data_IF_084634010410
#
_entry.id   IF_084634010410
#
_cell.length_a   1.000
_cell.length_b   1.000
_cell.length_c   1.000
_cell.angle_alpha   90.00
_cell.angle_beta   90.00
_cell.angle_gamma   90.00
#
_symmetry.space_group_name_H-M   'P 1'
#
loop_
_entity.id
_entity.type
_entity.pdbx_description
1 polymer ?
#
# COMPACT_ATOMS: atom_id res chain seq x y z
N UNK A 1 57.56 -39.60 7.13
CA UNK A 1 56.80 -39.33 7.02
C UNK A 1 56.24 -37.90 7.56
N UNK A 2 55.98 -37.01 6.36
CA UNK A 2 56.02 -35.50 7.38
C UNK A 2 54.40 -34.71 6.89
N UNK A 3 53.34 -35.15 8.01
CA UNK A 3 52.73 -34.28 7.28
C UNK A 3 52.11 -33.02 7.37
N UNK A 4 52.25 -32.06 6.80
CA UNK A 4 52.53 -30.00 6.67
C UNK A 4 50.55 -30.23 7.47
N UNK A 5 50.69 -29.60 8.26
CA UNK A 5 49.18 -28.63 8.69
C UNK A 5 49.30 -27.58 8.24
N UNK A 6 48.50 -27.49 7.57
CA UNK A 6 47.63 -26.57 6.93
C UNK A 6 46.77 -25.19 7.79
N UNK A 7 47.18 -24.31 8.08
CA UNK A 7 46.32 -23.55 8.85
C UNK A 7 44.82 -23.28 8.59
N UNK A 8 43.59 -23.54 9.08
CA UNK A 8 42.39 -23.37 8.38
C UNK A 8 42.19 -21.91 9.25
N UNK A 9 42.24 -20.61 8.19
CA UNK A 9 42.05 -19.12 8.55
C UNK A 9 40.57 -19.30 8.43
N UNK A 10 39.78 -19.03 9.95
CA UNK A 10 38.07 -19.06 9.56
C UNK A 10 37.75 -17.38 9.42
N UNK A 11 37.78 -16.91 8.23
CA UNK A 11 37.82 -15.23 8.54
C UNK A 11 35.93 -15.21 8.79
N UNK A 12 35.97 -15.14 9.80
CA UNK A 12 34.48 -14.66 10.13
C UNK A 12 34.41 -13.10 9.52
N UNK A 13 33.54 -13.10 8.53
CA UNK A 13 33.11 -11.88 7.57
C UNK A 13 31.83 -11.55 8.70
N UNK A 14 31.79 -9.99 9.06
CA UNK A 14 30.69 -9.53 9.75
C UNK A 14 29.38 -9.05 8.98
N UNK A 15 28.43 -10.41 8.32
CA UNK A 15 27.60 -10.49 7.94
C UNK A 15 26.29 -9.44 8.73
N UNK A 16 26.56 -7.84 8.24
CA UNK A 16 25.58 -7.33 8.51
C UNK A 16 24.34 -7.47 7.78
N UNK A 17 23.12 -8.06 8.48
CA UNK A 17 21.86 -8.24 7.52
C UNK A 17 21.30 -6.90 7.32
N UNK A 18 21.39 -6.02 6.31
CA UNK A 18 20.80 -5.24 6.24
C UNK A 18 19.26 -4.86 6.35
N UNK A 19 18.77 -4.98 7.03
CA UNK A 19 17.18 -5.39 6.84
C UNK A 19 16.62 -3.72 6.44
N UNK A 20 16.33 -3.58 5.03
CA UNK A 20 16.36 -2.64 4.25
C UNK A 20 14.76 -1.97 4.19
N UNK A 21 14.65 -1.47 5.20
CA UNK A 21 13.23 -0.77 5.91
C UNK A 21 12.20 0.17 5.30
N UNK A 22 11.82 0.05 3.98
CA UNK A 22 11.94 1.19 3.19
C UNK A 22 10.10 1.43 3.18
N UNK A 23 9.23 0.28 3.05
CA UNK A 23 7.87 0.65 2.79
C UNK A 23 7.26 1.25 3.79
N UNK A 24 5.72 1.95 3.60
CA UNK A 24 5.25 2.81 4.86
C UNK A 24 4.00 2.62 3.88
N UNK A 25 3.56 1.71 3.33
CA UNK A 25 2.50 1.25 2.81
C UNK A 25 1.93 1.96 1.95
N UNK A 26 0.45 1.52 0.86
CA UNK A 26 0.26 1.94 -0.15
C UNK A 26 -0.59 1.81 -0.24
N UNK A 27 -1.60 1.82 -1.84
CA UNK A 27 -2.43 1.39 -2.54
C UNK A 27 -2.51 1.01 -4.13
N UNK A 28 -3.30 -0.02 -4.87
CA UNK A 28 -3.41 0.34 -5.89
C UNK A 28 -5.10 -0.02 -6.17
N UNK A 29 -5.44 1.12 -7.07
CA UNK A 29 -6.83 0.98 -7.85
C UNK A 29 -6.35 1.14 -9.23
N UNK A 30 -8.04 0.50 -9.54
CA UNK A 30 -7.90 1.09 -11.03
C UNK A 30 -9.67 1.01 -11.52
N UNK A 31 -10.24 1.60 -12.63
CA UNK A 31 -11.19 1.57 -13.26
C UNK A 31 -11.24 1.62 -14.98
N UNK A 32 -12.24 0.95 -15.16
CA UNK A 32 -12.28 1.29 -16.91
C UNK A 32 -12.34 2.94 -17.63
N UNK A 33 -11.51 2.75 -18.27
CA UNK A 33 -11.31 3.85 -19.25
C UNK A 33 -13.14 4.34 -19.76
N UNK A 34 -13.89 2.86 -20.16
CA UNK A 34 -14.95 3.37 -20.38
C UNK A 34 -16.11 2.13 -19.66
N UNK A 35 -16.40 2.33 -19.31
CA UNK A 35 -17.34 1.14 -18.63
C UNK A 35 -18.38 0.29 -19.27
N UNK A 36 -19.31 1.46 -20.61
CA UNK A 36 -19.60 0.59 -21.78
C UNK A 36 -19.08 0.17 -22.46
N UNK A 37 -17.70 -0.57 -23.01
CA UNK A 37 -17.14 -0.85 -23.67
C UNK A 37 -17.38 -1.86 -24.36
N UNK A 38 -17.83 -2.81 -25.42
CA UNK A 38 -18.00 -3.35 -25.91
C UNK A 38 -17.06 -4.76 -26.85
N UNK A 39 -15.94 -4.12 -26.60
CA UNK A 39 -14.75 -4.52 -27.76
C UNK A 39 -14.31 -5.64 -26.74
N UNK A 40 -13.31 -6.17 -27.38
CA UNK A 40 -12.31 -7.86 -27.25
C UNK A 40 -11.67 -7.35 -25.51
N UNK A 41 -10.73 -5.93 -25.75
CA UNK A 41 -10.45 -4.82 -24.96
C UNK A 41 -10.74 -4.21 -24.15
N UNK A 42 -10.74 -3.97 -22.80
CA UNK A 42 -11.15 -2.87 -22.30
C UNK A 42 -9.98 -2.51 -21.53
N UNK A 43 -9.47 -0.72 -21.84
CA UNK A 43 -9.14 -0.13 -21.76
C UNK A 43 -8.55 0.25 -19.96
N UNK A 44 -7.63 -0.30 -19.21
CA UNK A 44 -8.01 0.13 -17.69
C UNK A 44 -6.94 1.60 -17.35
N UNK A 45 -7.72 2.51 -16.40
CA UNK A 45 -6.28 3.27 -15.99
C UNK A 45 -6.39 2.63 -14.25
N UNK A 46 -5.19 2.80 -14.31
CA UNK A 46 -4.56 2.19 -13.22
C UNK A 46 -3.90 3.02 -12.02
N UNK A 47 -4.30 3.35 -11.04
CA UNK A 47 -3.79 4.05 -9.71
C UNK A 47 -2.97 3.64 -9.17
N UNK A 48 -1.51 4.14 -8.66
CA UNK A 48 -0.96 3.48 -7.70
C UNK A 48 -0.59 4.65 -6.86
N UNK A 49 -0.63 4.72 -5.65
CA UNK A 49 -0.33 5.38 -4.09
C UNK A 49 0.69 4.40 -3.28
N UNK A 50 2.27 5.09 -3.12
CA UNK A 50 3.14 4.43 -2.38
C UNK A 50 3.54 5.73 -1.36
N UNK A 51 3.95 4.97 -0.06
CA UNK A 51 4.92 5.98 0.92
C UNK A 51 6.23 4.87 1.28
N UNK A 52 7.52 5.49 1.13
CA UNK A 52 8.42 4.79 1.51
C UNK A 52 9.28 5.67 2.57
N UNK A 53 10.37 5.03 2.61
CA UNK A 53 11.51 5.50 4.12
C UNK A 53 12.15 6.72 3.14
N UNK A 54 12.12 7.64 3.32
CA UNK A 54 12.29 9.36 2.45
C UNK A 54 14.03 9.07 2.58
N UNK A 55 14.76 8.82 3.61
CA UNK A 55 15.85 8.03 3.38
C UNK A 55 16.58 7.81 2.53
N UNK A 56 15.84 6.82 1.80
CA UNK A 56 16.31 5.31 0.41
C UNK A 56 15.48 6.24 -1.07
N UNK A 57 14.18 6.68 -0.85
CA UNK A 57 13.27 7.09 -1.56
C UNK A 57 13.10 8.65 -1.67
N UNK A 58 14.25 9.39 -2.20
CA UNK A 58 14.24 11.24 -1.50
C UNK A 58 12.61 11.95 -2.36
N UNK A 59 12.30 12.81 -1.02
CA UNK A 59 11.71 13.81 -1.74
C UNK A 59 11.66 15.07 -0.70
N UNK A 60 11.51 16.60 -1.59
CA UNK A 60 11.04 17.33 -1.06
C UNK A 60 10.27 18.27 -2.14
N UNK A 61 10.51 19.77 -1.53
CA UNK A 61 9.68 20.67 -2.66
C UNK A 61 10.25 20.92 -3.57
N UNK A 62 11.84 20.90 -3.91
CA UNK A 62 11.87 20.80 -5.67
C UNK A 62 12.22 19.38 -6.35
N UNK A 63 11.98 18.23 -5.80
CA UNK A 63 11.31 17.00 -5.79
C UNK A 63 9.74 17.11 -6.79
N UNK A 64 8.71 17.64 -5.80
CA UNK A 64 7.10 18.19 -5.42
C UNK A 64 7.19 19.28 -7.45
N UNK A 65 7.88 20.51 -7.11
CA UNK A 65 7.81 21.30 -7.66
C UNK A 65 8.19 21.06 -9.27
N UNK A 66 9.62 19.83 -9.47
CA UNK A 66 9.77 19.30 -10.80
C UNK A 66 8.63 18.27 -11.78
N UNK A 67 8.19 17.62 -10.87
CA UNK A 67 7.18 16.42 -10.96
C UNK A 67 8.07 15.54 -11.22
N UNK A 68 9.33 15.12 -10.67
CA UNK A 68 10.30 14.24 -10.80
C UNK A 68 9.99 13.04 -10.25
N UNK A 69 9.82 11.96 -10.97
CA UNK A 69 9.82 10.32 -10.66
C UNK A 69 10.53 9.98 -9.44
N UNK A 70 9.99 9.50 -8.39
CA UNK A 70 11.07 9.16 -6.99
C UNK A 70 10.46 7.12 -7.65
N UNK A 71 11.34 6.38 -6.44
CA UNK A 71 11.30 5.10 -6.31
C UNK A 71 11.46 4.52 -8.08
N UNK A 72 12.25 5.18 -8.87
CA UNK A 72 12.51 4.47 -10.32
C UNK A 72 13.41 3.20 -10.29
N UNK A 73 12.95 2.21 -9.16
CA UNK A 73 14.04 1.38 -9.00
C UNK A 73 14.13 -0.02 -9.55
N UNK A 74 13.04 -0.27 -10.56
CA UNK A 74 12.84 -1.03 -11.21
C UNK A 74 11.80 -2.19 -10.64
N UNK A 75 11.44 -2.09 -9.64
CA UNK A 75 10.30 -2.97 -9.13
C UNK A 75 8.96 -2.67 -10.00
N UNK A 76 8.70 -3.91 -10.10
CA UNK A 76 7.25 -4.15 -10.91
C UNK A 76 5.94 -4.62 -10.37
N UNK A 77 5.04 -3.94 -10.66
CA UNK A 77 3.51 -4.57 -10.67
C UNK A 77 3.81 -5.69 -11.14
N UNK A 78 3.45 -6.85 -10.68
CA UNK A 78 3.51 -8.37 -11.41
C UNK A 78 1.44 -8.35 -11.52
N UNK A 79 1.10 -9.30 -12.61
CA UNK A 79 -0.30 -9.62 -12.46
C UNK A 79 0.00 -11.36 -12.54
N UNK A 80 -1.25 -11.70 -11.76
CA UNK A 80 -1.23 -13.36 -11.33
C UNK A 80 -2.29 -13.82 -12.39
N UNK A 81 -2.14 -15.23 -12.31
CA UNK A 81 -3.01 -15.95 -13.37
C UNK A 81 -2.75 -15.53 -14.88
N UNK A 82 -3.87 -16.26 -15.19
CA UNK A 82 -4.04 -15.98 -17.37
C UNK A 82 -2.85 -14.59 -17.58
N UNK A 83 -3.07 -13.68 -16.89
CA UNK A 83 -2.77 -12.46 -17.05
C UNK A 83 -0.30 -12.41 -16.93
N UNK A 84 -0.04 -13.47 -16.38
CA UNK A 84 1.27 -13.35 -15.84
C UNK A 84 2.34 -13.13 -16.83
N UNK A 85 2.00 -12.85 -18.23
CA UNK A 85 3.16 -12.32 -18.81
C UNK A 85 2.82 -10.44 -19.25
N UNK A 86 1.97 -10.05 -18.15
CA UNK A 86 2.01 -8.39 -17.70
C UNK A 86 2.90 -8.20 -16.71
N UNK A 87 3.83 -7.27 -17.03
CA UNK A 87 4.47 -6.61 -15.97
C UNK A 87 4.07 -5.30 -16.41
N UNK A 88 4.01 -4.78 -14.96
CA UNK A 88 3.62 -3.17 -15.35
C UNK A 88 5.02 -3.00 -14.74
N UNK A 89 5.64 -2.13 -15.50
CA UNK A 89 7.24 -1.54 -15.97
C UNK A 89 7.55 -1.07 -14.47
N UNK A 90 6.88 -0.48 -13.65
CA UNK A 90 7.47 0.72 -12.61
C UNK A 90 6.30 0.91 -11.31
N UNK A 91 6.95 0.93 -10.19
CA UNK A 91 6.38 0.89 -8.79
C UNK A 91 6.53 2.70 -9.02
N UNK A 92 7.44 3.38 -9.59
CA UNK A 92 7.91 4.99 -9.81
C UNK A 92 6.42 5.85 -9.96
N UNK A 93 6.55 6.64 -8.94
CA UNK A 93 5.70 7.56 -8.28
C UNK A 93 5.80 9.09 -8.45
N UNK A 94 4.67 10.10 -8.90
CA UNK A 94 5.46 11.18 -8.60
C UNK A 94 5.27 11.79 -7.39
N UNK A 95 6.61 12.43 -6.78
CA UNK A 95 6.47 12.79 -5.22
C UNK A 95 5.40 14.43 -5.19
N UNK A 96 4.47 13.41 -4.24
CA UNK A 96 3.33 14.49 -3.72
C UNK A 96 3.36 14.70 -2.49
N UNK A 97 3.89 14.61 -1.73
CA UNK A 97 4.31 14.54 -0.57
C UNK A 97 5.41 13.72 0.41
N UNK A 98 5.88 14.73 1.49
CA UNK A 98 6.76 14.08 2.37
C UNK A 98 7.10 14.19 3.93
N UNK A 99 7.36 14.17 4.90
CA UNK A 99 7.95 14.48 6.03
C UNK A 99 9.05 14.06 6.49
N UNK A 100 10.21 15.02 7.03
CA UNK A 100 11.75 14.73 7.80
C UNK A 100 11.11 14.24 8.91
N UNK A 101 10.19 14.38 9.84
CA UNK A 101 10.20 14.00 11.00
C UNK A 101 9.84 12.46 11.20
N UNK A 102 9.05 12.12 10.01
CA UNK A 102 8.89 10.66 9.79
C UNK A 102 9.79 9.96 8.96
N UNK A 103 10.63 10.37 8.46
CA UNK A 103 11.41 10.04 7.50
C UNK A 103 10.36 9.05 6.48
N UNK A 104 9.76 10.01 5.52
CA UNK A 104 8.65 9.62 5.05
C UNK A 104 8.64 10.33 3.33
N UNK A 105 8.40 9.71 2.17
CA UNK A 105 8.27 10.06 0.89
C UNK A 105 7.12 9.53 0.25
N UNK A 106 5.70 9.90 0.04
CA UNK A 106 4.93 9.26 -0.77
C UNK A 106 4.48 10.24 -2.23
N UNK A 107 3.78 9.46 -2.89
CA UNK A 107 3.92 10.09 -4.42
C UNK A 107 3.09 8.80 -5.07
N UNK A 108 2.37 9.54 -6.30
CA UNK A 108 1.15 8.66 -6.80
C UNK A 108 1.62 8.73 -8.44
N UNK A 109 1.18 7.48 -8.83
CA UNK A 109 1.33 7.83 -10.39
C UNK A 109 -0.09 6.60 -10.99
N UNK A 110 0.24 7.22 -11.98
CA UNK A 110 -1.39 6.37 -13.04
C UNK A 110 -0.68 5.80 -14.20
N UNK A 111 -1.17 4.60 -14.73
CA UNK A 111 -0.40 4.14 -16.15
C UNK A 111 -1.92 3.71 -16.80
N UNK A 112 -2.07 3.35 -18.43
CA UNK A 112 -3.46 2.50 -18.80
C UNK A 112 -2.32 1.18 -19.54
N UNK A 113 -3.49 0.67 -19.23
CA UNK A 113 -3.62 -0.75 -19.73
C UNK A 113 -4.22 -1.30 -20.43
N UNK A 114 -4.57 -2.42 -21.55
CA UNK A 114 -5.15 -2.67 -22.43
C UNK A 114 -5.52 -4.43 -22.12
N UNK A 115 -6.41 -5.18 -21.19
CA UNK A 115 -6.77 -6.08 -21.25
C UNK A 115 -7.99 -6.44 -21.76
N UNK A 116 -7.86 -8.06 -22.22
CA UNK A 116 -8.74 -8.80 -22.46
C UNK A 116 -10.44 -8.44 -21.97
N UNK A 117 -11.40 -8.28 -22.49
CA UNK A 117 -12.87 -8.13 -21.56
C UNK A 117 -12.97 -9.79 -21.10
N UNK A 118 -13.95 -10.08 -19.95
CA UNK A 118 -14.54 -10.99 -19.79
C UNK A 118 -12.95 -11.78 -19.00
N UNK A 119 -12.60 -11.29 -18.42
CA UNK A 119 -11.14 -11.74 -17.59
C UNK A 119 -11.05 -11.18 -16.01
N UNK A 120 -10.78 -12.23 -15.03
CA UNK A 120 -10.27 -11.81 -13.67
C UNK A 120 -9.24 -11.92 -13.24
N UNK A 121 -8.44 -11.55 -12.90
CA UNK A 121 -7.05 -11.84 -12.14
C UNK A 121 -6.32 -10.53 -10.98
N UNK A 122 -5.47 -11.28 -10.47
CA UNK A 122 -5.03 -9.67 -9.55
C UNK A 122 -3.88 -9.50 -10.27
N UNK A 123 -3.15 -7.93 -9.86
CA UNK A 123 -1.92 -7.41 -10.08
C UNK A 123 -1.85 -7.18 -8.26
N UNK A 124 0.09 -7.12 -8.15
CA UNK A 124 0.12 -6.91 -6.98
C UNK A 124 1.96 -6.70 -7.13
N UNK A 125 2.47 -5.86 -5.93
CA UNK A 125 3.66 -5.28 -5.67
C UNK A 125 3.72 -5.68 -4.44
N UNK A 126 4.89 -6.15 -4.22
CA UNK A 126 5.68 -7.09 -3.57
C UNK A 126 6.82 -7.02 -3.08
N UNK A 127 7.17 -6.97 -2.20
CA UNK A 127 8.95 -7.04 -1.68
C UNK A 127 9.11 -7.44 -0.13
N UNK A 128 10.34 -7.34 -0.19
CA UNK A 128 10.99 -7.91 1.68
C UNK A 128 11.26 -6.27 1.91
N UNK A 129 10.79 -6.31 3.03
CA UNK A 129 11.36 -5.06 4.09
C UNK A 129 10.56 -3.80 4.48
N UNK A 130 9.47 -4.26 4.98
CA UNK A 130 8.61 -3.48 5.41
C UNK A 130 9.18 -2.37 6.45
N UNK A 131 8.50 -1.35 7.42
CA UNK A 131 9.36 -0.92 8.47
C UNK A 131 10.03 -1.64 9.47
N UNK A 132 10.94 -1.36 10.18
CA UNK A 132 11.61 -2.51 10.84
C UNK A 132 11.00 -2.74 12.02
N UNK A 133 10.80 -1.49 12.54
CA UNK A 133 10.19 -1.60 14.13
C UNK A 133 8.81 -1.27 14.32
N UNK A 134 7.86 -2.19 13.12
CA UNK A 134 6.27 -2.70 13.59
C UNK A 134 6.51 -3.59 15.00
N UNK A 135 4.99 -3.38 15.65
CA UNK A 135 5.02 -4.26 16.44
C UNK A 135 4.71 -5.69 15.79
N UNK A 136 4.22 -5.51 15.08
CA UNK A 136 4.07 -6.66 14.07
C UNK A 136 4.18 -6.85 12.38
N UNK A 137 5.02 -8.00 12.21
CA UNK A 137 5.52 -7.96 10.47
C UNK A 137 6.86 -7.07 10.56
N UNK A 138 7.44 -6.69 11.24
CA UNK A 138 8.43 -5.30 11.15
C UNK A 138 10.02 -6.33 9.99
N UNK A 139 10.13 -5.47 9.27
CA UNK A 139 11.07 -5.72 8.50
C UNK A 139 10.44 -7.18 7.42
N UNK A 140 9.26 -7.66 7.63
CA UNK A 140 8.86 -8.81 6.87
C UNK A 140 8.47 -8.22 5.33
N UNK A 141 8.38 -9.75 4.38
CA UNK A 141 7.21 -9.23 3.34
C UNK A 141 6.20 -8.69 3.24
N UNK A 142 6.00 -7.37 2.77
CA UNK A 142 4.75 -7.22 2.38
C UNK A 142 4.34 -7.37 0.93
N UNK A 143 2.64 -6.98 0.42
CA UNK A 143 2.25 -7.62 -0.41
C UNK A 143 0.94 -6.34 -0.35
N UNK A 144 1.06 -5.55 -1.82
CA UNK A 144 -0.38 -4.88 -2.15
C UNK A 144 -0.69 -5.16 -3.30
N UNK A 145 -1.83 -6.37 -3.12
CA UNK A 145 -3.02 -6.73 -4.28
C UNK A 145 -3.67 -6.04 -4.41
N UNK A 146 -4.01 -6.35 -5.84
CA UNK A 146 -5.50 -5.41 -5.84
C UNK A 146 -5.88 -6.62 -7.27
N UNK A 147 -7.44 -6.44 -7.13
CA UNK A 147 -8.21 -7.69 -7.64
C UNK A 147 -8.87 -6.78 -8.74
N UNK A 148 -8.66 -7.30 -10.45
CA UNK A 148 -9.27 -6.54 -11.59
C UNK A 148 -10.20 -7.69 -12.43
N UNK A 149 -11.28 -6.96 -12.28
CA UNK A 149 -12.15 -8.17 -13.17
C UNK A 149 -13.36 -7.21 -14.14
N UNK A 150 -13.16 -7.62 -15.61
CA UNK A 150 -13.21 -7.06 -16.71
C UNK A 150 -14.43 -8.17 -17.10
N UNK A 151 -15.20 -8.55 -16.12
CA UNK A 151 -16.79 -9.62 -16.94
C UNK A 151 -17.85 -8.33 -16.56
N UNK A 152 -18.75 -8.39 -17.51
CA UNK A 152 -19.83 -7.65 -17.27
C UNK A 152 -20.90 -7.72 -16.55
N UNK A 153 -20.90 -6.64 -15.55
CA UNK A 153 -21.97 -6.77 -14.99
C UNK A 153 -23.44 -7.17 -15.02
N UNK A 154 -24.47 -7.54 -14.44
CA UNK A 154 -25.84 -7.48 -14.93
C UNK A 154 -26.66 -6.64 -15.51
N UNK A 155 -25.87 -5.24 -14.80
CA UNK A 155 -26.23 -3.69 -15.39
C UNK A 155 -25.94 -3.14 -16.70
N UNK A 156 -25.21 -4.19 -17.48
CA UNK A 156 -24.46 -4.10 -18.66
C UNK A 156 -23.33 -3.28 -18.63
N UNK A 157 -22.46 -2.64 -17.54
CA UNK A 157 -21.41 -2.09 -17.13
C UNK A 157 -19.92 -2.90 -16.56
N UNK A 158 -18.70 -2.86 -17.30
CA UNK A 158 -17.58 -3.11 -16.56
C UNK A 158 -17.54 -2.55 -14.96
N UNK A 159 -17.33 -3.19 -14.26
CA UNK A 159 -16.79 -3.18 -12.53
C UNK A 159 -16.09 -1.68 -12.50
N UNK A 160 -15.78 -0.71 -12.01
CA UNK A 160 -14.60 0.00 -11.48
C UNK A 160 -14.57 -0.34 -9.85
N UNK A 161 -12.89 -0.22 -9.29
CA UNK A 161 -12.77 -0.77 -8.11
C UNK A 161 -13.16 1.10 -7.06
N UNK A 162 -13.18 0.36 -5.76
CA UNK A 162 -13.67 1.02 -4.40
C UNK A 162 -12.48 2.13 -5.02
N UNK A 163 -12.70 3.06 -4.26
CA UNK A 163 -11.29 4.20 -3.82
C UNK A 163 -11.44 4.39 -2.22
N UNK A 164 -10.32 4.77 -1.47
CA UNK A 164 -10.43 5.00 0.01
C UNK A 164 -9.25 5.29 0.12
N UNK A 165 -9.03 6.56 0.73
CA UNK A 165 -8.32 7.73 1.24
C UNK A 165 -8.16 7.64 3.00
N UNK A 166 -6.87 7.96 3.08
CA UNK A 166 -6.33 7.90 4.50
C UNK A 166 -5.04 8.27 4.53
N UNK A 167 -4.46 9.22 5.51
CA UNK A 167 -3.16 9.50 5.98
C UNK A 167 -2.31 8.41 6.08
N UNK A 168 -1.30 8.26 5.57
CA UNK A 168 -0.12 7.39 5.46
C UNK A 168 0.50 7.11 6.53
N UNK A 169 0.27 7.95 7.72
CA UNK A 169 0.74 7.95 9.12
C UNK A 169 -0.15 8.88 10.01
N UNK A 170 -0.76 8.07 10.81
CA UNK A 170 -1.54 8.60 11.52
C UNK A 170 -1.55 8.24 13.09
N UNK A 171 -1.56 9.81 14.03
CA UNK A 171 -0.93 9.71 14.88
C UNK A 171 -1.89 9.29 16.07
N UNK A 172 -2.07 8.44 17.35
CA UNK A 172 -2.84 7.53 18.56
C UNK A 172 -2.04 8.18 19.65
N UNK A 173 -2.80 8.22 20.90
CA UNK A 173 -2.30 7.82 21.57
C UNK A 173 -2.28 6.56 22.35
N UNK A 174 -0.81 6.15 22.95
CA UNK A 174 -1.04 4.55 23.52
C UNK A 174 -1.85 4.28 24.22
N UNK A 175 -2.12 2.99 25.03
CA UNK A 175 -2.98 2.72 26.10
C UNK A 175 -4.76 3.39 25.83
N UNK A 176 -5.06 3.73 24.98
CA UNK A 176 -6.17 4.56 24.78
C UNK A 176 -6.86 3.33 23.66
N UNK A 177 -8.08 3.42 23.66
CA UNK A 177 -9.09 2.40 22.53
C UNK A 177 -9.39 4.02 21.70
N UNK A 178 -9.27 3.31 20.07
CA UNK A 178 -9.45 4.56 19.06
C UNK A 178 -10.13 3.93 18.24
N UNK A 179 -11.12 4.55 17.59
CA UNK A 179 -11.88 3.95 16.24
C UNK A 179 -11.32 4.92 15.14
N UNK A 180 -10.96 4.52 14.25
CA UNK A 180 -10.59 4.93 13.25
C UNK A 180 -11.34 4.81 11.84
N UNK A 181 -11.71 5.47 11.13
CA UNK A 181 -12.82 5.37 10.20
C UNK A 181 -12.34 4.97 9.09
N UNK A 182 -12.24 4.37 8.30
CA UNK A 182 -11.73 4.45 6.74
C UNK A 182 -12.72 5.37 5.69
N UNK A 183 -13.13 6.43 5.49
CA UNK A 183 -13.76 6.49 4.02
C UNK A 183 -13.79 5.70 2.40
N UNK A 184 -14.63 5.07 2.50
CA UNK A 184 -14.57 4.18 0.91
C UNK A 184 -15.81 4.48 0.32
N UNK A 185 -15.23 4.68 -1.14
CA UNK A 185 -16.61 4.99 -2.22
C UNK A 185 -16.56 4.35 -3.22
N UNK A 186 -17.00 3.83 -3.72
CA UNK A 186 -17.53 2.91 -5.39
C UNK A 186 -18.39 4.06 -6.17
N UNK A 187 -17.57 3.80 -7.02
CA UNK A 187 -18.82 4.53 -8.31
C UNK A 187 -19.82 4.17 -8.86
N UNK A 188 -19.97 2.56 -8.81
CA UNK A 188 -20.78 1.71 -9.49
C UNK A 188 -22.22 1.60 -7.89
N UNK A 189 -22.86 2.84 -8.21
CA UNK A 189 -24.19 3.50 -7.69
C UNK A 189 -24.80 1.99 -6.92
N UNK A 190 -24.88 0.62 -7.24
CA UNK A 190 -25.68 -0.14 -6.51
C UNK A 190 -24.67 -1.24 -5.80
N UNK A 191 -23.64 -0.93 -5.43
CA UNK A 191 -22.37 -1.49 -4.73
C UNK A 191 -22.15 -1.76 -3.58
N UNK A 192 -22.27 -2.72 -2.71
CA UNK A 192 -22.08 -3.08 -1.38
C UNK A 192 -20.47 -3.25 -0.86
N UNK A 193 -19.89 -1.81 -0.66
CA UNK A 193 -18.11 -2.14 0.00
C UNK A 193 -18.35 -2.99 1.10
N UNK A 194 -16.81 -3.85 1.23
CA UNK A 194 -17.27 -5.00 2.64
C UNK A 194 -15.69 -4.38 3.05
N UNK A 195 -15.21 -3.97 4.38
CA UNK A 195 -13.26 -3.62 4.85
C UNK A 195 -13.28 -4.95 5.52
N UNK A 196 -11.86 -5.64 5.10
CA UNK A 196 -11.34 -6.58 5.80
C UNK A 196 -10.24 -7.06 6.25
N UNK A 197 -9.98 -6.94 7.68
CA UNK A 197 -8.29 -6.96 8.09
C UNK A 197 -7.66 -8.19 7.28
N UNK A 198 -6.29 -8.11 7.36
CA UNK A 198 -5.40 -8.90 6.55
C UNK A 198 -5.11 -9.86 7.92
N UNK A 199 -5.09 -11.21 7.46
CA UNK A 199 -4.53 -11.99 8.62
C UNK A 199 -3.19 -12.17 8.36
N UNK A 200 -2.44 -11.79 7.79
CA UNK A 200 -0.98 -11.84 7.54
C UNK A 200 -0.34 -10.48 6.68
N UNK A 201 0.95 -10.27 7.05
CA UNK A 201 1.68 -9.68 6.57
C UNK A 201 1.53 -9.33 4.64
N UNK A 202 0.88 -10.59 3.99
CA UNK A 202 0.07 -9.93 2.75
C UNK A 202 -0.69 -11.03 3.02
N UNK A 203 -2.11 -10.36 2.32
CA UNK A 203 -3.31 -11.05 1.63
C UNK A 203 -3.50 -10.79 0.74
N UNK A 204 -3.87 -12.36 -0.06
CA UNK A 204 -4.92 -12.34 -1.19
C UNK A 204 -6.04 -12.93 -0.48
N UNK A 205 -7.13 -12.02 0.15
CA UNK A 205 -8.67 -13.12 0.41
C UNK A 205 -8.52 -14.31 1.28
N UNK A 206 -7.61 -13.91 2.37
CA UNK A 206 -7.40 -14.70 3.91
C UNK A 206 -8.29 -13.59 5.17
N UNK A 207 -9.24 -13.13 5.40
CA UNK A 207 -9.75 -12.07 6.39
C UNK A 207 -10.43 -12.48 7.54
N UNK A 208 -10.31 -11.57 8.28
CA UNK A 208 -10.68 -11.38 9.91
C UNK A 208 -11.83 -10.60 10.07
N UNK A 209 -13.22 -10.47 10.29
CA UNK A 209 -13.69 -9.51 10.13
C UNK A 209 -13.47 -8.56 11.39
N UNK A 210 -13.16 -8.94 12.47
CA UNK A 210 -12.75 -7.85 13.83
C UNK A 210 -11.01 -8.33 14.03
N UNK A 211 -10.60 -7.12 14.02
CA UNK A 211 -8.70 -6.91 14.36
C UNK A 211 -8.67 -5.88 15.06
N UNK A 212 -8.34 -5.83 16.29
CA UNK A 212 -7.77 -5.16 17.31
C UNK A 212 -6.75 -4.53 17.49
N UNK A 213 -5.54 -3.83 16.76
CA UNK A 213 -4.51 -3.64 17.10
C UNK A 213 -4.21 -3.06 18.72
N UNK A 214 -3.70 -4.14 19.13
CA UNK A 214 -3.33 -3.55 20.76
C UNK A 214 -2.20 -2.99 21.13
N UNK A 215 -2.32 -1.55 20.90
CA UNK A 215 -1.53 -0.40 21.13
C UNK A 215 -0.46 -0.51 22.48
N UNK A 216 0.77 -0.77 22.88
CA UNK A 216 1.80 -0.91 23.41
C UNK A 216 2.79 -0.22 23.18
N UNK A 217 3.13 -0.08 21.43
CA UNK A 217 4.30 0.93 21.33
C UNK A 217 4.32 1.80 20.31
N UNK A 218 5.19 1.68 19.80
CA UNK A 218 5.79 2.95 18.79
C UNK A 218 5.37 3.04 17.30
N UNK A 219 4.47 1.91 16.70
CA UNK A 219 4.23 1.74 15.46
C UNK A 219 3.21 0.80 15.03
N UNK A 220 2.27 0.74 14.84
CA UNK A 220 1.61 -0.32 13.96
C UNK A 220 1.59 -0.67 12.42
N UNK A 221 1.21 -1.25 11.85
CA UNK A 221 0.91 -1.33 10.76
C UNK A 221 -0.43 -1.90 10.56
N UNK A 222 -1.25 -1.20 9.57
CA UNK A 222 -2.57 -1.48 9.43
C UNK A 222 -2.69 -2.01 7.96
N UNK A 223 -3.42 -2.73 7.56
CA UNK A 223 -3.20 -3.88 5.84
C UNK A 223 -4.57 -4.37 6.51
N UNK A 224 -5.48 -3.29 4.93
CA UNK A 224 -7.16 -3.97 4.68
C UNK A 224 -7.10 -3.85 3.10
N UNK A 225 -8.05 -4.83 3.22
CA UNK A 225 -8.51 -5.23 1.95
C UNK A 225 -9.94 -4.81 1.96
N UNK A 226 -10.23 -3.78 0.67
CA UNK A 226 -11.63 -2.97 0.68
C UNK A 226 -12.13 -3.83 -0.31
N UNK A 227 -13.13 -4.93 -0.21
CA UNK A 227 -14.16 -5.46 -1.35
C UNK A 227 -15.37 -4.87 -1.53
N UNK A 228 -15.30 -4.65 -3.73
CA UNK A 228 -16.52 -4.45 -4.02
C UNK A 228 -17.40 -5.70 -4.29
N UNK A 229 -18.33 -5.45 -3.89
CA UNK A 229 -19.73 -6.89 -4.26
C UNK A 229 -20.89 -5.67 -5.20
N UNK A 230 -21.37 -6.56 -6.05
CA UNK A 230 -22.24 -6.10 -6.70
C UNK A 230 -23.92 -5.86 -6.06
N UNK A 231 -24.27 -6.45 -4.59
CA UNK A 231 -24.63 -6.23 -3.96
C UNK A 231 -24.22 -7.07 -2.61
N UNK A 232 -25.24 -6.58 -1.65
CA UNK A 232 -25.20 -7.16 -0.07
C UNK A 232 -25.25 -8.61 -0.13
N UNK A 233 -25.94 -8.91 -1.30
CA UNK A 233 -26.25 -10.60 -1.45
C UNK A 233 -24.90 -11.47 -2.10
N UNK A 234 -24.21 -10.72 -2.58
CA UNK A 234 -22.99 -11.17 -3.46
C UNK A 234 -22.55 -11.67 -2.77
N UNK A 235 -21.79 -13.47 -2.84
CA UNK A 235 -21.30 -13.94 -2.08
C UNK A 235 -19.68 -14.25 -2.70
N UNK A 236 -19.13 -13.31 -3.82
CA UNK A 236 -17.68 -13.02 -4.27
C UNK A 236 -17.69 -11.50 -4.56
N UNK A 237 -16.28 -11.27 -4.02
CA UNK A 237 -16.43 -9.63 -4.60
C UNK A 237 -15.95 -9.59 -6.16
N UNK A 238 -16.16 -8.27 -7.01
CA UNK A 238 -15.94 -8.26 -8.16
C UNK A 238 -14.67 -7.68 -8.36
N UNK A 239 -14.14 -6.69 -7.04
CA UNK A 239 -12.76 -6.13 -7.04
C UNK A 239 -12.06 -6.29 -5.89
N UNK A 240 -10.98 -5.95 -5.40
CA UNK A 240 -10.42 -5.50 -4.23
C UNK A 240 -9.66 -4.32 -4.27
N UNK A 241 -8.80 -3.69 -3.39
CA UNK A 241 -8.17 -2.61 -3.13
C UNK A 241 -7.51 -3.05 -1.83
N UNK A 242 -6.11 -2.59 -1.84
CA UNK A 242 -5.75 -2.98 -0.73
C UNK A 242 -5.19 -1.41 -0.07
N UNK A 243 -5.33 -1.46 0.94
CA UNK A 243 -5.10 0.12 1.85
C UNK A 243 -3.90 -0.56 2.97
N UNK A 244 -2.68 0.25 2.88
CA UNK A 244 -1.60 0.10 4.24
C UNK A 244 -1.51 1.31 4.23
N UNK A 245 -1.44 1.66 5.60
CA UNK A 245 -1.32 2.91 6.20
C UNK A 245 -0.47 2.77 7.62
N UNK A 246 0.03 3.33 8.61
CA UNK A 246 1.04 3.57 9.76
C UNK A 246 0.13 4.04 10.80
N UNK A 247 0.00 3.29 12.20
CA UNK A 247 -0.64 4.19 13.61
C UNK A 247 0.64 4.57 13.84
N UNK A 248 1.36 5.63 14.22
CA UNK A 248 2.56 6.01 15.40
C UNK A 248 1.42 6.49 16.95
N UNK A 249 2.04 5.18 17.40
CA UNK A 249 1.78 5.51 18.97
C UNK A 249 3.03 6.93 20.11
N UNK A 250 1.73 7.73 20.45
CA UNK A 250 2.98 8.54 21.33
C UNK A 250 2.22 8.41 22.68
N UNK A 251 3.37 9.00 23.44
CA UNK A 251 2.68 9.38 25.02
C UNK A 251 1.76 10.31 25.52
N UNK A 252 0.75 10.31 25.42
CA UNK A 252 -0.07 11.81 26.68
C UNK A 252 0.34 12.23 27.35
N UNK A 253 0.72 13.64 26.86
CA UNK A 253 1.57 14.64 28.51
C UNK A 253 0.42 14.32 29.07
N UNK A 254 1.51 14.11 30.71
CA UNK A 254 0.64 13.60 31.97
C UNK A 254 0.01 15.14 32.47
N UNK A 255 0.47 16.42 31.40
CA UNK A 255 0.04 17.94 32.30
C UNK A 255 -0.90 18.30 31.02
N UNK A 256 -1.86 19.05 31.44
CA UNK A 256 -2.79 19.80 30.82
C UNK A 256 -2.15 21.23 29.94
N UNK A 257 -0.62 21.56 30.56
CA UNK A 257 -0.06 22.36 29.85
C UNK A 257 0.66 22.45 28.85
N UNK A 258 0.92 21.28 27.52
CA UNK A 258 1.40 21.29 26.83
C UNK A 258 0.58 21.67 25.69
N UNK A 259 0.42 22.70 24.85
CA UNK A 259 -0.20 23.36 23.74
C UNK A 259 0.02 22.17 22.82
N UNK A 260 -1.11 22.33 21.57
CA UNK A 260 -1.35 21.23 20.73
C UNK A 260 0.02 21.58 19.95
N UNK A 261 0.98 20.76 19.44
CA UNK A 261 1.71 20.82 18.56
C UNK A 261 1.44 20.46 17.02
N UNK A 262 1.68 21.39 15.99
CA UNK A 262 1.35 20.77 14.68
C UNK A 262 2.47 20.23 14.32
N UNK A 263 2.70 18.43 14.16
CA UNK A 263 3.66 17.76 13.68
C UNK A 263 3.61 18.04 11.61
N UNK A 264 4.48 18.46 11.21
CA UNK A 264 3.90 18.63 9.71
C UNK A 264 4.61 19.97 9.48
N UNK A 265 4.76 19.96 7.75
CA UNK A 265 4.72 21.47 7.18
C UNK A 265 2.86 21.23 7.03
N UNK A 266 2.64 22.67 7.32
CA UNK A 266 1.21 22.67 6.80
C UNK A 266 1.58 22.85 4.26
N UNK A 267 0.86 22.66 3.99
CA UNK A 267 1.15 23.05 2.58
C UNK A 267 0.49 24.20 3.12
N UNK A 268 0.79 25.39 2.18
CA UNK A 268 0.00 26.79 1.67
C UNK A 268 0.04 27.26 2.66
N UNK A 269 0.93 28.09 3.34
CA UNK A 269 0.83 29.26 3.57
C UNK A 269 1.28 30.14 1.39
N UNK A 270 0.10 30.15 1.20
CA UNK A 270 0.03 31.38 -0.16
C UNK A 270 0.62 32.63 0.29
N UNK A 271 2.08 33.02 -0.04
CA UNK A 271 2.55 34.39 0.08
C UNK A 271 1.75 35.03 -0.60
#
# INVERSE_FOLDING_TARGET
MTIRGFPFVFLFLPITIVYASHFRGGTITWRPWNDSQTTSNVQLLVLQRYSWRRGSVYCDDATIASGSLIANGGNAIYASSTCSSWTISTTAIYCTDYSVGFDVSSGESFYTQSIPANTQFSIGFYSGAWLGVLVVGGGEKWAVTCRINTIVRPNGYINSSPLATTLRVIYKAINQQHVHVIQMSDNDGTDTLKCRWATSAGNTNSYDEWCWCLFWYTWCAVTVQIEDYYSSLSTTPMSSVPLEFLFYGYITPVDCSAQPSIIGVRPNRGT
#
